data_IF_494081872408
#
_entry.id   IF_494081872408
#
_cell.length_a   1.000
_cell.length_b   1.000
_cell.length_c   1.000
_cell.angle_alpha   90.00
_cell.angle_beta   90.00
_cell.angle_gamma   90.00
#
_symmetry.space_group_name_H-M   'P 1'
#
loop_
_entity.id
_entity.type
_entity.pdbx_description
1 polymer ?
#
# COMPACT_ATOMS: atom_id res chain seq x y z
N UNK A 1 24.72 -18.71 -17.25
CA UNK A 1 23.87 -17.18 -16.52
C UNK A 1 22.88 -16.71 -17.30
N UNK A 2 22.78 -17.27 -19.01
CA UNK A 2 21.67 -16.77 -19.87
C UNK A 2 20.18 -17.13 -19.73
N UNK A 3 20.17 -18.07 -19.12
CA UNK A 3 18.99 -19.27 -18.97
C UNK A 3 18.24 -18.60 -17.81
N UNK A 4 19.08 -17.90 -16.61
CA UNK A 4 18.27 -17.59 -15.18
C UNK A 4 17.93 -15.92 -16.21
N UNK A 5 19.09 -15.31 -17.01
CA UNK A 5 18.41 -13.76 -17.65
C UNK A 5 17.16 -13.94 -18.34
N UNK A 6 16.88 -14.99 -18.95
CA UNK A 6 15.75 -15.24 -19.56
C UNK A 6 14.58 -15.11 -18.99
N UNK A 7 14.63 -16.14 -18.00
CA UNK A 7 13.78 -16.80 -16.78
C UNK A 7 13.03 -15.31 -16.39
N UNK A 8 14.14 -14.64 -15.79
CA UNK A 8 13.50 -13.39 -15.01
C UNK A 8 13.14 -12.16 -15.99
N UNK A 9 13.35 -12.03 -17.21
CA UNK A 9 13.25 -11.34 -17.95
C UNK A 9 11.59 -11.33 -18.05
N UNK A 10 10.92 -12.65 -18.63
CA UNK A 10 10.00 -13.35 -18.85
C UNK A 10 9.02 -12.79 -17.85
N UNK A 11 9.25 -13.40 -16.38
CA UNK A 11 8.73 -13.28 -15.05
C UNK A 11 8.45 -11.41 -14.80
N UNK A 12 9.31 -10.60 -15.73
CA UNK A 12 9.07 -9.08 -15.39
C UNK A 12 8.51 -8.83 -16.63
N UNK A 13 8.29 -9.36 -17.51
CA UNK A 13 7.22 -8.77 -18.57
C UNK A 13 6.08 -9.29 -18.43
N UNK A 14 5.43 -10.52 -17.86
CA UNK A 14 4.34 -10.99 -17.08
C UNK A 14 4.08 -9.86 -16.51
N UNK A 15 4.66 -9.76 -15.31
CA UNK A 15 4.17 -8.72 -14.40
C UNK A 15 3.71 -7.38 -14.78
N UNK A 16 4.52 -6.66 -15.65
CA UNK A 16 4.60 -5.62 -16.88
C UNK A 16 2.73 -5.40 -17.04
N UNK A 17 2.97 -6.68 -18.01
CA UNK A 17 1.54 -6.69 -18.76
C UNK A 17 0.32 -6.68 -17.91
N UNK A 18 0.21 -7.68 -16.60
CA UNK A 18 -0.73 -7.38 -15.23
C UNK A 18 -1.11 -6.30 -14.91
N UNK A 19 0.25 -5.46 -14.72
CA UNK A 19 0.38 -4.12 -14.15
C UNK A 19 -0.79 -3.32 -15.14
N UNK A 20 -0.51 -3.76 -16.64
CA UNK A 20 -1.06 -2.59 -17.77
C UNK A 20 -2.45 -2.95 -17.98
N UNK A 21 -3.06 -4.16 -17.91
CA UNK A 21 -4.53 -4.42 -18.18
C UNK A 21 -5.06 -3.99 -16.61
N UNK A 22 -4.69 -4.34 -15.58
CA UNK A 22 -5.18 -3.67 -14.26
C UNK A 22 -5.39 -2.21 -14.24
N UNK A 23 -4.47 -1.64 -14.58
CA UNK A 23 -4.33 0.04 -14.27
C UNK A 23 -5.01 0.34 -15.22
N UNK A 24 -5.45 -0.31 -16.57
CA UNK A 24 -6.19 0.33 -17.44
C UNK A 24 -7.68 -0.33 -17.26
N UNK A 25 -7.84 -1.28 -16.52
CA UNK A 25 -9.45 -1.89 -16.31
C UNK A 25 -9.76 -0.73 -15.07
N UNK A 26 -8.98 -0.61 -14.70
CA UNK A 26 -9.27 0.80 -12.94
C UNK A 26 -9.88 1.70 -14.15
N UNK A 27 -8.93 2.61 -14.86
CA UNK A 27 -8.85 3.69 -15.20
C UNK A 27 -10.47 3.37 -16.52
N UNK A 28 -10.81 2.31 -17.07
CA UNK A 28 -11.41 2.77 -17.61
C UNK A 28 -13.35 2.34 -16.75
N UNK A 29 -13.08 1.95 -15.94
CA UNK A 29 -14.17 1.47 -14.84
C UNK A 29 -14.71 2.39 -13.91
N UNK A 30 -13.56 3.26 -13.62
CA UNK A 30 -13.72 4.51 -12.35
C UNK A 30 -13.65 6.02 -12.93
N UNK A 31 -14.34 6.69 -12.18
CA UNK A 31 -13.91 8.09 -12.27
C UNK A 31 -13.16 9.00 -11.55
N UNK A 32 -12.92 8.39 -10.28
CA UNK A 32 -12.77 8.56 -9.42
C UNK A 32 -11.39 7.07 -8.57
N UNK A 33 -10.17 7.34 -8.70
CA UNK A 33 -9.48 6.40 -7.54
C UNK A 33 -8.46 7.03 -6.70
N UNK A 34 -9.06 6.34 -5.67
CA UNK A 34 -8.26 6.94 -4.29
C UNK A 34 -7.04 5.89 -3.73
N UNK A 35 -5.84 6.33 -3.70
CA UNK A 35 -4.53 5.61 -3.45
C UNK A 35 -4.22 6.16 -1.94
N UNK A 36 -3.48 5.18 -1.21
CA UNK A 36 -2.89 5.59 -0.60
C UNK A 36 -0.95 6.44 -0.67
N UNK A 37 -0.21 7.40 -0.21
CA UNK A 37 0.54 7.86 -0.34
C UNK A 37 1.63 6.88 0.73
N UNK A 38 1.87 5.69 -0.13
CA UNK A 38 2.67 5.05 0.33
C UNK A 38 4.33 4.90 -0.06
N UNK A 39 4.94 5.27 0.98
CA UNK A 39 6.73 5.63 0.63
C UNK A 39 7.02 4.53 0.98
N UNK A 40 6.68 3.66 -0.38
CA UNK A 40 7.61 2.51 -0.81
C UNK A 40 9.08 2.39 -0.97
N UNK A 41 9.90 3.09 -1.15
CA UNK A 41 11.41 3.16 -0.40
C UNK A 41 12.08 3.51 1.07
N UNK A 42 10.68 3.70 1.41
CA UNK A 42 11.24 3.80 3.25
C UNK A 42 10.38 2.00 3.76
N UNK A 43 9.53 1.88 2.83
CA UNK A 43 8.77 0.04 2.82
C UNK A 43 9.97 -0.59 2.96
N UNK A 44 10.82 -0.53 1.97
CA UNK A 44 11.62 -2.19 1.84
C UNK A 44 13.37 -1.45 2.04
N UNK A 45 13.64 -0.15 3.33
CA UNK A 45 14.17 -0.27 3.77
C UNK A 45 14.74 -1.66 4.92
N UNK A 46 16.17 -1.50 4.78
CA UNK A 46 17.02 -2.56 5.72
C UNK A 46 16.78 -1.77 6.81
N UNK A 47 16.61 -2.83 7.94
CA UNK A 47 16.68 -2.69 9.46
C UNK A 47 18.19 -1.76 9.50
N UNK A 48 18.67 -0.76 10.83
CA UNK A 48 19.94 -0.54 11.30
C UNK A 48 20.33 -1.74 11.70
N UNK A 49 22.03 -1.11 11.63
CA UNK A 49 23.17 -2.33 12.37
C UNK A 49 22.55 -2.22 14.10
N UNK A 50 22.37 -3.31 15.08
CA UNK A 50 22.34 -3.12 16.22
C UNK A 50 23.30 -3.55 17.13
N UNK A 51 24.51 -2.50 17.75
CA UNK A 51 25.33 -2.71 17.95
C UNK A 51 25.24 -3.28 19.73
N UNK A 52 25.88 -4.29 20.29
CA UNK A 52 25.77 -4.92 21.65
C UNK A 52 26.14 -3.50 22.19
N UNK A 53 25.68 -3.37 23.44
CA UNK A 53 26.17 -2.46 24.38
C UNK A 53 27.47 -2.78 25.33
N UNK A 54 27.21 -4.01 25.32
CA UNK A 54 28.57 -4.50 26.04
C UNK A 54 29.74 -5.11 25.11
N UNK A 55 29.52 -4.96 24.15
CA UNK A 55 30.91 -5.20 22.89
C UNK A 55 30.47 -4.83 21.34
N UNK A 56 30.65 -3.07 21.31
CA UNK A 56 30.28 -2.48 20.17
C UNK A 56 31.07 -3.15 18.56
N UNK A 57 32.34 -4.06 18.74
CA UNK A 57 32.41 -4.75 17.78
C UNK A 57 31.17 -5.84 17.02
N UNK A 58 30.48 -5.94 17.77
CA UNK A 58 29.69 -7.31 17.51
C UNK A 58 28.24 -7.20 17.64
N UNK A 59 27.49 -7.63 16.41
CA UNK A 59 25.67 -6.88 16.05
C UNK A 59 24.99 -8.08 16.55
N UNK A 60 23.85 -7.32 16.95
CA UNK A 60 22.99 -8.15 17.80
C UNK A 60 21.85 -8.32 16.67
N UNK A 61 21.11 -9.59 16.25
CA UNK A 61 20.00 -9.98 15.49
C UNK A 61 19.40 -8.74 15.65
N UNK A 62 18.76 -8.30 14.28
CA UNK A 62 18.04 -7.47 13.91
C UNK A 62 17.01 -7.40 13.56
N UNK A 63 16.26 -8.72 13.22
CA UNK A 63 15.42 -8.89 12.20
C UNK A 63 15.69 -8.76 10.38
N UNK A 64 17.02 -8.56 10.16
CA UNK A 64 17.35 -8.37 8.70
C UNK A 64 16.59 -9.32 7.91
N UNK A 65 17.51 -10.41 8.07
CA UNK A 65 16.71 -11.77 7.28
C UNK A 65 15.33 -12.13 7.41
N UNK A 66 14.16 -11.56 8.11
CA UNK A 66 12.47 -12.02 8.22
C UNK A 66 12.49 -10.85 7.31
N UNK A 67 12.72 -9.59 7.32
CA UNK A 67 13.05 -8.08 6.81
C UNK A 67 13.38 -8.21 5.06
N UNK A 68 14.50 -8.75 4.62
CA UNK A 68 14.84 -8.96 3.41
C UNK A 68 13.79 -9.85 2.71
N UNK A 69 13.06 -10.98 3.09
CA UNK A 69 12.19 -11.55 2.29
C UNK A 69 11.36 -10.22 2.73
N UNK A 70 10.16 -9.73 3.04
CA UNK A 70 9.18 -9.02 3.33
C UNK A 70 9.91 -7.42 1.90
N UNK A 71 10.84 -7.18 1.85
CA UNK A 71 11.60 -6.50 0.74
C UNK A 71 11.43 -6.99 -0.51
N UNK A 72 11.49 -8.11 -0.43
CA UNK A 72 11.82 -8.96 -2.17
C UNK A 72 9.81 -8.99 -2.35
N UNK A 73 8.92 -9.52 -1.42
CA UNK A 73 7.32 -9.57 -1.64
C UNK A 73 7.09 -8.04 -1.97
N UNK A 74 7.42 -7.25 -1.43
CA UNK A 74 7.06 -5.47 -1.46
C UNK A 74 7.84 -5.49 -3.10
N UNK A 75 9.13 -5.61 -3.24
CA UNK A 75 9.66 -5.00 -4.52
C UNK A 75 9.00 -5.81 -5.71
N UNK A 76 8.45 -7.11 -5.29
CA UNK A 76 7.66 -8.43 -6.42
C UNK A 76 6.66 -7.82 -6.72
N UNK A 77 5.67 -7.20 -5.72
CA UNK A 77 4.24 -6.77 -6.17
C UNK A 77 4.06 -5.72 -6.74
N UNK A 78 5.20 -4.69 -7.30
CA UNK A 78 5.71 -3.73 -8.12
C UNK A 78 4.73 -2.28 -8.04
N UNK A 79 4.47 -2.21 -6.95
CA UNK A 79 3.20 -1.24 -6.80
C UNK A 79 3.62 0.60 -6.92
N UNK A 80 4.79 0.66 -6.27
CA UNK A 80 5.33 1.96 -7.63
C UNK A 80 4.80 1.75 -8.90
N UNK A 81 5.26 1.09 -9.82
CA UNK A 81 5.10 0.83 -11.36
C UNK A 81 3.16 0.91 -11.25
N UNK A 82 2.76 -0.09 -10.75
CA UNK A 82 1.49 0.05 -10.80
C UNK A 82 0.78 1.42 -10.76
N UNK A 83 1.07 2.37 -9.63
CA UNK A 83 0.65 3.47 -9.39
C UNK A 83 0.94 4.53 -10.14
N UNK A 84 2.52 4.25 -10.34
CA UNK A 84 2.55 5.35 -11.95
C UNK A 84 1.81 5.23 -13.27
N UNK A 85 1.49 3.27 -14.11
CA UNK A 85 0.61 3.19 -14.60
C UNK A 85 -0.82 3.86 -14.31
N UNK A 86 -1.44 3.61 -13.54
CA UNK A 86 -2.85 4.53 -13.23
C UNK A 86 -2.51 5.58 -13.05
N UNK A 87 -1.95 6.68 -12.92
CA UNK A 87 -1.49 7.75 -12.81
C UNK A 87 -1.90 8.33 -14.15
N UNK A 88 -0.96 8.01 -14.97
CA UNK A 88 -0.57 8.53 -16.55
C UNK A 88 -1.80 7.95 -17.58
N UNK A 89 -2.28 6.88 -16.98
CA UNK A 89 -3.79 6.52 -18.08
C UNK A 89 -4.95 7.33 -17.21
N UNK A 90 -5.13 7.74 -15.95
CA UNK A 90 -6.05 7.82 -15.71
C UNK A 90 -6.04 9.72 -16.15
N UNK A 91 -5.02 10.10 -16.24
CA UNK A 91 -4.79 11.55 -16.85
C UNK A 91 -4.99 11.54 -18.54
N UNK A 92 -4.83 10.62 -19.08
CA UNK A 92 -4.76 10.39 -20.55
C UNK A 92 -6.53 10.11 -20.72
N UNK A 93 -6.84 9.58 -19.59
CA UNK A 93 -8.62 9.46 -19.84
C UNK A 93 -9.20 10.26 -18.85
N UNK A 94 -8.41 11.43 -19.12
CA UNK A 94 -9.41 12.54 -17.53
C UNK A 94 -10.42 11.83 -17.18
N UNK A 95 -9.79 11.21 -15.98
CA UNK A 95 -10.30 10.87 -14.77
C UNK A 95 -9.50 11.34 -13.52
N UNK A 96 -9.72 11.42 -12.06
CA UNK A 96 -9.22 11.83 -11.07
C UNK A 96 -8.37 10.93 -10.20
N UNK A 97 -7.04 10.92 -9.93
CA UNK A 97 -6.63 10.20 -9.24
C UNK A 97 -6.65 11.01 -7.62
N UNK A 98 -6.91 10.48 -6.65
CA UNK A 98 -6.27 11.42 -5.12
C UNK A 98 -5.22 10.66 -4.41
N UNK A 99 -4.58 11.03 -3.78
CA UNK A 99 -3.35 10.22 -2.45
C UNK A 99 -3.95 10.92 -1.43
N UNK A 100 -3.93 9.99 -0.51
CA UNK A 100 -4.69 9.68 0.71
C UNK A 100 -3.43 9.70 1.72
N UNK A 101 -3.11 10.57 3.02
CA UNK A 101 -2.11 10.15 4.13
C UNK A 101 -2.64 8.28 4.94
N UNK A 102 -2.03 7.67 4.75
CA UNK A 102 -2.27 6.26 5.01
C UNK A 102 -2.52 6.06 6.72
N UNK A 103 -2.20 6.94 6.78
CA UNK A 103 -2.55 7.23 8.74
C UNK A 103 -3.69 6.62 9.09
N UNK A 104 -3.84 5.77 9.95
CA UNK A 104 -4.99 5.41 10.59
C UNK A 104 -6.13 4.66 9.56
N UNK A 105 -5.66 4.62 7.86
CA UNK A 105 -6.94 4.36 7.13
C UNK A 105 -7.04 2.52 7.45
N UNK A 106 -6.53 1.68 8.14
CA UNK A 106 -6.38 0.34 8.69
C UNK A 106 -7.46 0.12 9.94
N UNK A 107 -7.52 1.26 10.86
CA UNK A 107 -7.55 1.04 12.22
C UNK A 107 -8.76 2.05 12.65
N UNK A 108 -9.31 3.05 11.28
CA UNK A 108 -10.33 3.90 11.51
C UNK A 108 -11.75 2.87 11.41
N UNK A 109 -13.13 2.92 12.17
CA UNK A 109 -13.57 2.44 11.79
C UNK A 109 -14.83 3.20 10.89
N UNK A 110 -15.33 2.95 10.15
CA UNK A 110 -15.98 3.42 9.02
C UNK A 110 -17.42 4.20 9.74
N UNK A 111 -18.11 3.40 10.63
CA UNK A 111 -19.46 3.66 11.11
C UNK A 111 -19.36 4.62 12.26
N UNK A 112 -18.39 4.40 13.04
CA UNK A 112 -18.41 5.24 14.28
C UNK A 112 -16.74 6.61 14.13
N UNK A 113 -16.15 6.14 13.65
CA UNK A 113 -14.74 7.29 13.43
C UNK A 113 -13.83 6.90 14.60
N UNK A 114 -14.35 5.99 15.37
CA UNK A 114 -13.17 5.50 16.18
C UNK A 114 -12.00 5.07 15.87
N UNK A 115 -10.87 5.31 16.05
CA UNK A 115 -9.53 5.11 15.55
C UNK A 115 -8.71 4.59 17.13
N UNK A 116 -8.55 3.27 16.79
CA UNK A 116 -7.82 2.34 17.73
C UNK A 116 -6.81 1.11 17.11
N UNK A 117 -5.58 0.71 17.50
CA UNK A 117 -5.13 0.11 17.34
C UNK A 117 -5.54 -0.93 17.16
N UNK A 118 -6.15 -1.64 18.04
CA UNK A 118 -7.08 -2.83 18.58
C UNK A 118 -8.50 -3.02 17.99
N UNK A 119 -8.73 -2.09 17.03
CA UNK A 119 -9.91 -2.47 16.01
C UNK A 119 -9.43 -3.48 14.79
N UNK A 120 -8.00 -3.53 14.45
CA UNK A 120 -7.94 -4.88 13.82
C UNK A 120 -6.77 -5.69 14.32
N UNK A 121 -7.38 -6.74 15.16
CA UNK A 121 -6.58 -7.54 16.08
C UNK A 121 -6.16 -8.40 14.90
N UNK A 122 -6.30 -9.01 13.98
CA UNK A 122 -5.68 -9.65 12.53
C UNK A 122 -5.75 -8.95 11.97
N UNK A 123 -5.05 -10.01 10.81
CA UNK A 123 -4.85 -9.49 9.34
C UNK A 123 -5.81 -8.70 8.76
N UNK A 124 -7.34 -9.80 8.45
CA UNK A 124 -8.19 -10.19 7.56
C UNK A 124 -9.29 -9.37 8.43
N UNK A 125 -9.82 -9.68 10.07
CA UNK A 125 -10.60 -8.93 10.59
C UNK A 125 -10.44 -7.65 11.47
N UNK A 126 -11.39 -6.91 10.86
CA UNK A 126 -11.60 -5.17 11.57
C UNK A 126 -13.05 -5.75 12.64
N UNK A 127 -12.56 -4.84 13.91
CA UNK A 127 -14.10 -4.98 15.09
C UNK A 127 -13.46 -3.96 15.28
N UNK A 128 -14.26 -3.15 15.64
CA UNK A 128 -14.20 -2.10 16.63
C UNK A 128 -14.61 -1.99 17.74
N UNK A 129 -13.88 -1.76 18.50
CA UNK A 129 -14.00 -1.61 19.85
C UNK A 129 -15.01 -0.56 20.55
N UNK A 130 -15.91 -0.20 19.92
CA UNK A 130 -16.16 1.42 20.19
C UNK A 130 -18.11 0.84 20.32
N UNK A 131 -18.31 0.61 19.03
CA UNK A 131 -19.86 0.81 18.36
C UNK A 131 -19.70 -1.29 17.56
N UNK A 132 -18.94 -2.10 17.88
CA UNK A 132 -18.76 -3.59 17.93
C UNK A 132 -18.64 -3.77 16.24
N UNK A 133 -19.43 -2.77 15.51
CA UNK A 133 -18.59 -3.09 13.51
C UNK A 133 -17.76 -4.16 13.29
N UNK A 134 -18.29 -4.91 12.79
CA UNK A 134 -17.41 -6.33 12.17
C UNK A 134 -17.41 -5.64 10.92
N UNK A 135 -16.04 -5.94 10.24
CA UNK A 135 -16.12 -5.96 8.69
C UNK A 135 -14.52 -6.71 8.23
N UNK A 136 -14.19 -7.32 6.80
CA UNK A 136 -13.05 -7.20 6.14
C UNK A 136 -12.24 -6.04 6.29
N UNK A 137 -11.30 -6.40 7.26
CA UNK A 137 -10.26 -5.02 7.29
C UNK A 137 -9.60 -4.55 6.27
N UNK A 138 -9.75 -5.44 5.27
CA UNK A 138 -8.96 -4.83 3.33
C UNK A 138 -10.28 -3.35 3.40
N UNK A 139 -11.60 -4.03 2.94
CA UNK A 139 -12.15 -3.46 2.83
C UNK A 139 -12.42 -2.17 3.19
N UNK A 140 -12.82 -2.51 4.57
CA UNK A 140 -13.26 -1.08 5.77
C UNK A 140 -11.79 -0.05 5.82
N UNK A 141 -10.84 -0.48 5.22
CA UNK A 141 -9.55 0.20 4.85
C UNK A 141 -9.66 0.94 3.26
N UNK A 142 -10.38 0.19 2.50
CA UNK A 142 -10.45 0.65 1.16
C UNK A 142 -11.58 2.02 1.12
N UNK A 143 -12.49 1.56 2.22
CA UNK A 143 -13.85 2.40 2.27
C UNK A 143 -13.21 4.11 3.14
N UNK A 144 -12.21 3.75 3.78
CA UNK A 144 -11.54 4.94 4.37
C UNK A 144 -10.90 5.78 3.60
N UNK A 145 -9.83 5.51 3.27
CA UNK A 145 -8.87 5.63 1.61
C UNK A 145 -10.33 6.61 0.92
N UNK A 146 -10.91 5.71 0.13
CA UNK A 146 -12.09 6.50 -0.69
C UNK A 146 -12.44 7.66 -0.11
N UNK A 147 -13.05 7.52 1.23
CA UNK A 147 -13.65 8.46 2.04
C UNK A 147 -12.84 9.70 2.29
N UNK A 148 -11.44 9.48 2.35
CA UNK A 148 -10.58 10.22 2.39
C UNK A 148 -10.24 11.39 1.01
N UNK A 149 -10.38 10.24 0.70
CA UNK A 149 -9.88 11.28 -1.05
C UNK A 149 -10.97 12.49 -1.45
N UNK A 150 -12.56 11.49 -1.30
CA UNK A 150 -13.41 12.83 -1.57
C UNK A 150 -13.91 13.71 -0.88
N UNK A 151 -13.38 13.81 1.00
CA UNK A 151 -13.37 14.81 1.54
C UNK A 151 -12.15 15.79 0.92
N UNK A 152 -11.00 15.32 0.53
CA UNK A 152 -9.93 16.32 0.04
C UNK A 152 -10.40 17.14 -1.60
N UNK A 153 -11.50 16.48 -2.60
CA UNK A 153 -11.48 17.11 -3.63
C UNK A 153 -12.89 17.63 -3.03
N UNK A 154 -13.99 17.66 -2.28
CA UNK A 154 -14.53 18.16 -1.97
C UNK A 154 -14.63 20.05 -1.74
N UNK A 155 -13.29 19.63 -0.72
CA UNK A 155 -12.55 21.27 -0.18
C UNK A 155 -11.78 21.59 -1.29
N UNK A 156 -10.66 21.20 -2.12
CA UNK A 156 -10.58 22.07 -3.25
C UNK A 156 -11.11 22.34 -4.29
N UNK A 157 -12.69 21.50 -4.64
CA UNK A 157 -13.44 22.42 -5.30
C UNK A 157 -14.31 23.86 -4.34
N UNK A 158 -14.02 24.47 -3.10
CA UNK A 158 -14.40 25.34 -2.64
C UNK A 158 -13.91 26.75 -2.53
N UNK A 159 -12.23 26.52 -2.30
CA UNK A 159 -11.44 27.23 -2.64
C UNK A 159 -11.04 28.07 -4.13
#
# INVERSE_FOLDING_TARGET
MQEVARLHRKVRNQRQNAHHQLSRRLVNQFDLIAIEDLKIKNMVRSPKPRPDPSNPEVFLPNGAAAKAGLNRSISDAGWAILLSMIGYKAESAGRTVVTVDPRHTSQRCVVCSHVARSNRAKQAVFKCQRCGHEDHADLSAACNILWTGRAQLARASVG
#
